data_IF_327653867358
#
_entry.id   IF_327653867358
#
_cell.length_a   1.000
_cell.length_b   1.000
_cell.length_c   1.000
_cell.angle_alpha   90.00
_cell.angle_beta   90.00
_cell.angle_gamma   90.00
#
_symmetry.space_group_name_H-M   'P 1'
#
loop_
_entity.id
_entity.type
_entity.pdbx_description
1 polymer ?
#
# COMPACT_ATOMS: atom_id res chain seq x y z
N UNK A 1 9.94 -4.33 18.66
CA UNK A 1 9.97 -5.00 17.61
C UNK A 1 9.33 -6.21 16.87
N UNK A 2 8.54 -6.18 16.12
CA UNK A 2 8.31 -7.43 15.45
C UNK A 2 8.57 -8.70 15.47
N UNK A 3 8.33 -10.02 15.93
CA UNK A 3 9.53 -10.97 15.85
C UNK A 3 8.83 -11.96 14.62
N UNK A 4 9.08 -11.46 13.49
CA UNK A 4 9.21 -11.72 12.07
C UNK A 4 9.73 -13.33 12.20
N UNK A 5 9.12 -14.36 11.51
CA UNK A 5 9.74 -15.15 10.69
C UNK A 5 10.34 -15.23 9.61
N UNK A 6 11.29 -15.96 9.03
CA UNK A 6 12.32 -15.76 7.95
C UNK A 6 11.38 -15.43 7.03
N UNK A 7 10.35 -16.35 6.48
CA UNK A 7 9.03 -15.89 5.23
C UNK A 7 8.82 -14.51 5.31
N UNK A 8 8.48 -13.92 6.82
CA UNK A 8 8.35 -12.46 6.26
C UNK A 8 9.70 -11.95 6.18
N UNK A 9 10.97 -11.89 6.92
CA UNK A 9 11.94 -11.26 6.55
C UNK A 9 12.41 -11.80 4.97
N UNK A 10 12.00 -12.62 4.26
CA UNK A 10 12.43 -12.43 3.04
C UNK A 10 11.57 -12.34 2.25
N UNK A 11 10.52 -12.07 2.20
CA UNK A 11 9.56 -11.25 1.64
C UNK A 11 9.50 -9.88 1.33
N UNK A 12 10.37 -9.20 2.72
CA UNK A 12 10.89 -7.71 2.69
C UNK A 12 11.62 -7.59 2.03
N UNK A 13 12.87 -8.41 2.08
CA UNK A 13 14.03 -8.40 1.20
C UNK A 13 13.66 -8.27 -0.31
N UNK A 14 12.93 -9.34 -0.64
CA UNK A 14 12.43 -9.63 -2.48
C UNK A 14 11.71 -8.15 -2.52
N UNK A 15 10.79 -7.55 -2.21
CA UNK A 15 10.07 -6.16 -1.98
C UNK A 15 11.22 -5.16 -2.17
N UNK A 16 11.91 -4.95 -1.57
CA UNK A 16 13.09 -4.18 -0.96
C UNK A 16 13.84 -3.99 -2.50
N UNK A 17 14.24 -5.13 -2.43
CA UNK A 17 15.15 -5.91 -3.98
C UNK A 17 14.68 -5.06 -5.47
N UNK A 18 12.89 -5.54 -5.36
CA UNK A 18 12.60 -5.62 -6.34
C UNK A 18 11.90 -4.32 -6.97
N UNK A 19 11.08 -3.72 -5.59
CA UNK A 19 10.91 -2.05 -6.31
C UNK A 19 11.80 -1.15 -6.10
N UNK A 20 12.84 -1.33 -4.98
CA UNK A 20 13.88 0.21 -4.64
C UNK A 20 15.08 0.03 -4.83
N UNK A 21 15.66 -1.78 -5.41
CA UNK A 21 16.92 -1.66 -5.92
C UNK A 21 17.58 -2.17 -5.00
N UNK A 22 17.32 -2.56 -3.29
CA UNK A 22 17.68 -2.28 -1.93
C UNK A 22 17.95 -3.64 -2.10
N UNK A 23 19.36 -4.46 -2.08
CA UNK A 23 19.65 -5.73 -2.34
C UNK A 23 20.21 -6.21 -0.72
N UNK A 24 19.56 -6.62 0.24
CA UNK A 24 20.18 -7.09 0.83
C UNK A 24 20.32 -8.73 1.10
N UNK A 25 21.02 -9.74 1.82
CA UNK A 25 21.64 -11.07 1.59
C UNK A 25 20.35 -11.88 2.04
N UNK A 26 19.27 -12.95 1.09
CA UNK A 26 18.23 -13.80 1.56
C UNK A 26 18.68 -14.62 2.72
N UNK A 27 18.08 -15.23 3.36
CA UNK A 27 18.07 -15.85 4.75
C UNK A 27 18.34 -17.13 4.05
N UNK A 28 18.63 -17.98 4.42
CA UNK A 28 18.40 -19.70 3.58
C UNK A 28 17.19 -20.49 3.70
N UNK A 29 16.09 -20.92 2.60
CA UNK A 29 15.02 -21.29 2.98
C UNK A 29 14.89 -22.62 2.51
N UNK A 30 14.58 -23.95 3.18
CA UNK A 30 13.74 -25.18 2.58
C UNK A 30 12.68 -24.87 1.09
N UNK A 31 12.55 -25.35 0.09
CA UNK A 31 11.75 -25.20 -1.29
C UNK A 31 10.30 -25.11 -0.52
N UNK A 32 9.78 -25.84 0.49
CA UNK A 32 8.38 -26.04 1.21
C UNK A 32 8.37 -24.42 1.40
N UNK A 33 9.80 -23.25 2.62
CA UNK A 33 9.26 -22.14 3.08
C UNK A 33 8.91 -21.50 1.60
N UNK A 34 9.71 -21.64 0.67
CA UNK A 34 9.91 -21.02 -0.57
C UNK A 34 8.45 -20.70 -1.84
N UNK A 35 7.77 -22.01 -1.49
CA UNK A 35 6.22 -22.23 -1.82
C UNK A 35 5.75 -21.46 -1.01
N UNK A 36 5.78 -21.43 0.38
CA UNK A 36 4.82 -20.52 1.19
C UNK A 36 5.34 -19.19 1.01
N UNK A 37 6.28 -18.38 0.67
CA UNK A 37 6.33 -17.11 0.33
C UNK A 37 6.01 -16.65 -0.76
N UNK A 38 5.85 -17.74 -1.96
CA UNK A 38 5.57 -17.33 -3.35
C UNK A 38 3.91 -17.56 -3.21
N UNK A 39 3.11 -18.25 -2.51
CA UNK A 39 1.71 -18.13 -2.33
C UNK A 39 1.39 -16.51 -1.50
N UNK A 40 2.06 -15.90 -0.46
CA UNK A 40 2.03 -14.55 0.29
C UNK A 40 2.28 -13.84 -1.22
N UNK A 41 3.34 -13.77 -1.97
CA UNK A 41 3.61 -12.78 -2.97
C UNK A 41 2.40 -12.89 -3.70
N UNK A 42 1.96 -13.66 -4.51
CA UNK A 42 0.50 -13.69 -5.57
C UNK A 42 -0.04 -13.03 -4.43
N UNK A 43 -0.72 -13.59 -3.11
CA UNK A 43 -1.73 -13.07 -2.22
C UNK A 43 -1.76 -11.77 -1.91
N UNK A 44 -0.25 -10.74 -1.83
CA UNK A 44 -0.68 -9.67 -0.98
C UNK A 44 -0.37 -8.53 -3.02
N UNK A 45 -0.34 -9.56 -4.07
CA UNK A 45 -0.47 -8.90 -5.67
C UNK A 45 0.67 -7.97 -5.34
N UNK A 46 2.31 -8.72 -5.35
CA UNK A 46 3.51 -8.32 -5.09
C UNK A 46 4.49 -8.83 -5.97
N UNK A 47 3.34 -9.74 -6.91
CA UNK A 47 3.84 -10.74 -8.35
C UNK A 47 5.09 -9.95 -8.72
N UNK A 48 4.98 -9.31 -9.73
CA UNK A 48 5.75 -8.08 -10.46
C UNK A 48 6.82 -8.04 -9.28
N UNK A 49 6.81 -7.73 -8.74
CA UNK A 49 7.98 -6.83 -7.62
C UNK A 49 8.48 -8.06 -7.44
N UNK A 50 8.38 -9.04 -6.96
CA UNK A 50 9.48 -10.24 -6.51
C UNK A 50 9.99 -11.27 -7.82
N UNK A 51 9.16 -10.72 -9.13
CA UNK A 51 9.54 -11.29 -10.28
C UNK A 51 10.82 -10.79 -10.56
N UNK A 52 10.94 -9.13 -10.68
CA UNK A 52 12.29 -8.63 -10.41
C UNK A 52 13.47 -8.52 -9.83
N UNK A 53 12.90 -8.56 -8.33
CA UNK A 53 13.95 -9.05 -7.76
C UNK A 53 14.24 -10.82 -7.76
N UNK A 54 14.10 -11.51 -7.99
CA UNK A 54 14.49 -12.97 -8.18
C UNK A 54 15.12 -12.52 -9.58
N UNK A 55 15.07 -12.04 -10.74
CA UNK A 55 16.23 -11.61 -11.75
C UNK A 55 17.13 -11.00 -11.51
N UNK A 56 17.02 -10.03 -10.24
CA UNK A 56 17.82 -9.41 -9.20
C UNK A 56 19.22 -10.25 -9.00
N UNK A 57 18.90 -11.33 -7.80
CA UNK A 57 19.22 -12.28 -7.04
C UNK A 57 19.87 -13.26 -8.52
N UNK A 58 19.11 -13.50 -9.20
CA UNK A 58 19.49 -14.89 -9.80
C UNK A 58 21.12 -14.09 -11.02
N UNK A 59 20.64 -12.50 -11.10
CA UNK A 59 21.99 -12.26 -11.94
C UNK A 59 23.04 -11.79 -11.07
N UNK A 60 23.16 -11.70 -10.02
CA UNK A 60 23.91 -11.07 -8.64
C UNK A 60 24.60 -11.75 -7.61
N UNK A 61 23.44 -12.38 -7.28
CA UNK A 61 23.87 -13.94 -6.34
C UNK A 61 22.81 -15.27 -6.72
N UNK A 62 23.74 -15.45 -7.20
CA UNK A 62 22.64 -16.82 -7.92
C UNK A 62 22.53 -18.05 -6.75
N UNK A 63 23.88 -18.23 -5.87
CA UNK A 63 23.71 -19.10 -4.58
C UNK A 63 22.64 -18.48 -3.98
N UNK A 64 21.84 -17.48 -3.33
CA UNK A 64 20.59 -16.59 -2.98
C UNK A 64 19.68 -18.00 -3.22
N UNK A 65 19.12 -18.34 -4.22
CA UNK A 65 18.13 -18.82 -4.39
C UNK A 65 18.27 -20.77 -4.55
N UNK A 66 17.58 -21.27 -4.31
CA UNK A 66 18.01 -22.67 -5.31
C UNK A 66 17.43 -22.33 -6.66
N UNK A 67 18.19 -23.58 -7.50
CA UNK A 67 17.14 -23.09 -8.80
C UNK A 67 15.66 -23.79 -8.95
N UNK A 68 15.01 -24.61 -7.98
CA UNK A 68 13.94 -24.98 -7.76
C UNK A 68 12.91 -23.79 -7.53
N UNK A 69 13.53 -22.67 -6.27
CA UNK A 69 12.88 -21.42 -6.16
C UNK A 69 12.53 -20.52 -7.24
N UNK A 70 13.84 -20.60 -8.22
CA UNK A 70 13.72 -19.28 -9.24
C UNK A 70 12.98 -20.15 -10.04
N UNK A 71 12.97 -21.22 -10.83
CA UNK A 71 11.90 -21.55 -10.93
C UNK A 71 10.53 -21.52 -11.15
N UNK A 72 10.00 -21.63 -9.66
CA UNK A 72 8.85 -21.03 -9.02
C UNK A 72 8.16 -19.67 -9.15
N UNK A 73 9.19 -19.16 -9.62
CA UNK A 73 9.32 -17.40 -9.37
C UNK A 73 8.91 -16.83 -10.99
N UNK A 74 9.69 -17.37 -12.02
CA UNK A 74 9.50 -17.48 -13.08
C UNK A 74 8.77 -17.72 -13.99
N UNK A 75 7.41 -18.52 -13.45
CA UNK A 75 6.10 -18.64 -13.71
C UNK A 75 5.29 -17.49 -13.70
N UNK A 76 5.93 -16.79 -12.62
CA UNK A 76 5.07 -15.27 -12.31
C UNK A 76 5.45 -14.17 -13.19
N UNK A 77 6.38 -14.39 -14.39
CA UNK A 77 7.02 -13.07 -15.18
C UNK A 77 6.05 -12.81 -16.61
N UNK A 78 5.15 -14.25 -16.92
CA UNK A 78 4.28 -13.75 -17.46
C UNK A 78 3.50 -13.04 -17.62
N UNK A 79 3.56 -12.93 -16.19
CA UNK A 79 2.20 -11.57 -15.65
C UNK A 79 2.66 -9.83 -16.18
N UNK A 80 2.41 -9.35 -16.89
CA UNK A 80 2.61 -7.94 -16.89
C UNK A 80 4.07 -7.33 -16.37
N UNK A 81 5.10 -7.67 -16.94
CA UNK A 81 6.90 -6.75 -17.16
C UNK A 81 6.25 -5.40 -17.79
N UNK A 82 5.63 -4.59 -17.31
CA UNK A 82 5.42 -3.21 -17.51
C UNK A 82 4.31 -2.76 -17.09
N UNK A 83 4.77 -2.61 -15.73
CA UNK A 83 4.01 -1.34 -15.06
C UNK A 83 5.08 -0.15 -14.72
N UNK A 84 5.32 0.24 -16.07
CA UNK A 84 6.07 1.58 -15.62
C UNK A 84 4.74 2.70 -14.96
N UNK A 85 5.50 3.31 -13.77
CA UNK A 85 5.20 4.25 -13.29
C UNK A 85 3.54 4.55 -13.53
N UNK A 86 2.81 3.79 -12.40
CA UNK A 86 1.44 3.85 -13.12
C UNK A 86 0.77 4.88 -13.14
N UNK A 87 0.24 5.60 -14.11
CA UNK A 87 -0.61 7.10 -13.31
C UNK A 87 -1.58 6.45 -12.40
N UNK A 88 -1.26 7.19 -11.07
CA UNK A 88 -2.38 6.46 -10.14
C UNK A 88 -3.63 7.12 -10.59
N UNK A 89 -5.06 6.90 -9.78
CA UNK A 89 -5.97 7.34 -10.39
C UNK A 89 -6.08 8.73 -9.17
N UNK A 90 -6.37 9.95 -10.15
CA UNK A 90 -6.88 10.97 -9.42
C UNK A 90 -7.35 10.66 -7.51
N UNK A 91 -6.71 10.88 -6.82
CA UNK A 91 -7.49 10.45 -5.66
C UNK A 91 -8.94 11.24 -5.09
N UNK A 92 -9.51 11.07 -4.62
CA UNK A 92 -11.05 11.25 -3.93
C UNK A 92 -11.19 11.09 -2.62
N UNK A 93 -11.39 11.99 -1.62
CA UNK A 93 -12.06 11.64 -0.46
C UNK A 93 -13.31 11.64 -0.40
N UNK A 94 -13.74 11.34 0.63
CA UNK A 94 -15.47 10.48 0.96
C UNK A 94 -15.83 11.47 1.37
N UNK A 95 -15.11 12.40 2.46
CA UNK A 95 -15.85 13.61 3.61
C UNK A 95 -16.01 14.54 1.96
N UNK A 96 -16.95 15.38 2.02
CA UNK A 96 -17.34 16.58 1.07
C UNK A 96 -16.51 17.92 1.96
N UNK A 97 -15.98 18.49 2.96
CA UNK A 97 -15.40 18.73 2.94
C UNK A 97 -13.88 19.21 2.85
N UNK A 98 -13.25 18.13 3.16
CA UNK A 98 -11.90 17.56 2.98
C UNK A 98 -11.79 17.40 1.25
N UNK A 99 -12.32 17.09 0.59
CA UNK A 99 -12.62 17.09 -1.04
C UNK A 99 -12.64 18.35 -1.80
N UNK A 100 -13.49 19.56 -1.18
CA UNK A 100 -13.55 20.66 -1.73
C UNK A 100 -12.05 21.11 -1.26
N UNK A 101 -11.64 20.97 -0.33
CA UNK A 101 -10.56 21.51 0.38
C UNK A 101 -9.31 20.99 -0.86
N UNK A 102 -9.33 19.66 -0.95
CA UNK A 102 -8.11 19.21 -2.33
C UNK A 102 -8.40 19.22 -3.83
N UNK A 103 -9.36 19.88 -4.06
CA UNK A 103 -9.68 20.35 -5.39
C UNK A 103 -9.55 22.34 -5.67
N UNK A 104 -9.77 22.68 -3.92
CA UNK A 104 -8.98 23.89 -3.94
C UNK A 104 -7.33 23.67 -4.39
N UNK A 105 -6.90 23.40 -3.37
CA UNK A 105 -5.25 22.92 -3.18
C UNK A 105 -4.90 22.70 -4.97
N UNK A 106 -5.59 21.68 -5.59
CA UNK A 106 -5.34 21.55 -6.93
C UNK A 106 -5.25 22.60 -8.15
N UNK A 107 -6.35 23.09 -7.86
CA UNK A 107 -6.91 24.69 -8.77
C UNK A 107 -5.70 25.54 -8.33
N UNK A 108 -5.57 25.67 -7.16
CA UNK A 108 -4.88 26.69 -6.96
C UNK A 108 -3.12 26.69 -7.32
N UNK A 109 -2.78 25.35 -7.15
CA UNK A 109 -1.45 24.54 -7.84
C UNK A 109 -0.78 24.90 -8.97
N UNK A 110 -2.66 24.64 -9.83
CA UNK A 110 -2.19 24.71 -11.39
C UNK A 110 -2.27 26.20 -11.82
N UNK A 111 -2.22 27.14 -11.33
CA UNK A 111 -1.93 28.23 -11.34
C UNK A 111 -1.19 29.39 -10.48
N UNK A 112 -0.24 28.45 -9.89
CA UNK A 112 0.66 29.24 -9.10
C UNK A 112 1.78 29.38 -10.06
N UNK A 113 2.51 30.68 -9.75
CA UNK A 113 3.67 30.66 -10.30
C UNK A 113 4.85 29.76 -10.03
N UNK A 114 5.30 28.93 -9.25
CA UNK A 114 5.98 28.17 -8.83
C UNK A 114 5.22 26.45 -8.39
N UNK A 115 4.86 26.51 -9.46
CA UNK A 115 3.76 25.20 -9.51
C UNK A 115 4.63 23.97 -9.06
N UNK A 116 4.09 23.25 -7.91
CA UNK A 116 5.34 22.12 -7.60
C UNK A 116 4.09 20.62 -8.16
N UNK A 117 4.29 20.37 -8.73
CA UNK A 117 3.40 19.17 -9.80
C UNK A 117 4.09 17.98 -8.52
N UNK A 118 5.52 17.25 -8.77
CA UNK A 118 5.94 16.75 -7.27
C UNK A 118 5.00 16.59 -6.29
N UNK A 119 5.18 17.51 -5.97
CA UNK A 119 4.25 17.74 -4.08
C UNK A 119 3.10 17.89 -4.44
N UNK A 120 2.22 17.83 -5.48
CA UNK A 120 0.77 17.65 -5.71
C UNK A 120 0.87 15.73 -6.05
N UNK A 121 1.45 15.61 -6.24
CA UNK A 121 1.55 14.17 -7.36
C UNK A 121 2.16 13.45 -5.49
N UNK A 122 3.15 13.85 -4.74
CA UNK A 122 3.10 12.88 -3.46
C UNK A 122 1.78 12.88 -2.59
N UNK A 123 1.41 14.12 -2.50
CA UNK A 123 0.06 13.99 -1.72
C UNK A 123 -1.16 12.95 -2.63
N UNK A 124 -1.41 13.15 -3.86
CA UNK A 124 -2.02 11.96 -4.45
C UNK A 124 -2.14 10.51 -4.02
N UNK A 125 -0.26 10.54 -4.02
CA UNK A 125 -0.37 9.23 -3.91
C UNK A 125 -0.40 8.81 -2.33
N UNK A 126 -0.16 9.45 -1.28
CA UNK A 126 -0.25 9.50 0.39
C UNK A 126 -2.10 9.07 0.57
N UNK A 127 -2.91 10.13 -0.69
CA UNK A 127 -4.21 10.02 -0.39
C UNK A 127 -4.56 8.74 -0.80
N UNK A 128 -4.17 7.99 -2.20
CA UNK A 128 -4.71 6.80 -2.71
C UNK A 128 -4.59 5.76 -1.94
N UNK A 129 -2.84 5.79 -0.83
CA UNK A 129 -3.02 4.73 -0.19
C UNK A 129 -4.11 5.31 1.31
N UNK A 130 -4.25 5.59 1.59
CA UNK A 130 -5.52 6.43 2.40
C UNK A 130 -6.79 5.51 1.93
N UNK A 131 -7.00 5.85 0.50
CA UNK A 131 -8.25 5.05 -0.07
C UNK A 131 -7.75 3.73 -0.01
N UNK A 132 -7.12 3.26 -0.67
CA UNK A 132 -6.83 2.03 -0.30
C UNK A 132 -6.81 1.25 1.16
N UNK A 133 -6.30 1.70 1.72
CA UNK A 133 -6.31 1.61 3.70
C UNK A 133 -7.82 0.97 3.87
N UNK A 134 -8.40 1.99 4.09
CA UNK A 134 -9.32 2.20 4.37
C UNK A 134 -10.95 1.22 3.32
N UNK A 135 -10.46 0.99 2.30
CA UNK A 135 -11.55 -0.08 1.63
C UNK A 135 -11.03 -1.66 1.21
N UNK A 136 -9.81 -1.63 1.15
CA UNK A 136 -9.30 -2.96 1.22
C UNK A 136 -7.65 -3.32 2.14
N UNK A 137 -7.51 -2.18 3.00
CA UNK A 137 -6.02 -2.91 4.05
C UNK A 137 -5.45 -2.32 3.05
N UNK A 138 -4.35 -2.73 4.00
CA UNK A 138 -2.37 -1.86 3.19
C UNK A 138 -2.36 -2.85 1.88
N UNK A 139 -2.46 -2.00 1.33
CA UNK A 139 -1.28 -2.03 0.19
C UNK A 139 0.18 -2.10 0.12
N UNK A 140 0.67 -2.98 0.30
CA UNK A 140 2.38 -2.78 0.43
C UNK A 140 2.93 -2.35 -1.29
N UNK A 141 2.20 -2.56 -2.45
CA UNK A 141 2.71 -2.05 -3.49
C UNK A 141 2.43 -0.27 -3.28
N UNK A 142 1.43 -0.48 -2.78
CA UNK A 142 1.28 1.01 -2.68
C UNK A 142 2.25 2.19 -2.00
N UNK A 143 2.34 1.31 -1.05
CA UNK A 143 3.39 1.93 -0.21
C UNK A 143 4.57 1.88 -0.71
N UNK A 144 4.95 1.31 -1.46
CA UNK A 144 5.84 0.89 -1.96
C UNK A 144 6.10 2.23 -3.49
N UNK A 145 5.11 2.69 -3.62
CA UNK A 145 4.73 3.22 -4.98
C UNK A 145 5.25 4.30 -3.83
N UNK A 146 4.73 4.93 -3.24
CA UNK A 146 5.14 6.06 -2.14
C UNK A 146 6.99 6.17 -2.04
N UNK A 147 7.19 5.00 -1.39
CA UNK A 147 8.75 4.97 -1.41
C UNK A 147 9.35 5.67 -2.20
N UNK A 148 8.98 4.45 -3.78
CA UNK A 148 9.69 4.67 -4.55
C UNK A 148 10.04 6.42 -5.43
N UNK A 149 8.88 7.07 -5.01
CA UNK A 149 8.63 8.37 -5.42
C UNK A 149 9.27 9.09 -4.76
N UNK A 150 9.50 9.01 -3.26
CA UNK A 150 10.46 9.86 -2.82
C UNK A 150 12.03 9.27 -2.70
N UNK A 151 12.36 8.43 -3.14
CA UNK A 151 13.73 8.28 -3.72
C UNK A 151 13.76 8.89 -5.13
N UNK A 152 13.15 8.98 -6.10
CA UNK A 152 12.75 9.25 -7.34
C UNK A 152 12.99 11.00 -7.66
N UNK A 153 11.87 11.83 -6.51
CA UNK A 153 11.28 12.80 -7.25
C UNK A 153 11.29 13.64 -5.38
N UNK A 154 11.62 12.99 -4.52
CA UNK A 154 12.00 13.83 -2.94
C UNK A 154 12.58 15.09 -2.98
N UNK A 155 13.46 14.77 -3.76
CA UNK A 155 14.42 16.11 -3.72
C UNK A 155 13.69 17.71 -4.57
N UNK A 156 12.49 17.08 -5.07
CA UNK A 156 11.28 18.29 -5.96
C UNK A 156 10.60 18.56 -4.95
N UNK A 157 10.12 17.60 -4.06
CA UNK A 157 9.10 17.58 -3.13
C UNK A 157 9.00 19.20 -1.84
N UNK A 158 8.18 20.25 -2.26
CA UNK A 158 8.16 20.79 -1.27
C UNK A 158 7.54 20.21 -0.04
N UNK A 159 8.11 19.63 0.97
CA UNK A 159 7.47 19.26 2.00
C UNK A 159 7.05 19.88 3.12
N UNK A 160 7.08 21.32 2.76
CA UNK A 160 6.30 22.48 3.73
C UNK A 160 5.12 22.28 3.24
N UNK A 161 4.85 22.48 1.85
CA UNK A 161 3.38 22.52 1.38
C UNK A 161 2.77 21.28 1.89
N UNK A 162 3.47 20.40 1.88
CA UNK A 162 3.03 18.73 1.39
C UNK A 162 2.68 18.83 3.25
N UNK A 163 2.88 18.95 4.17
CA UNK A 163 2.63 18.99 5.47
C UNK A 163 1.49 19.71 5.63
N UNK A 164 1.54 21.12 5.27
CA UNK A 164 0.32 22.16 5.45
C UNK A 164 -0.81 21.10 4.82
N UNK A 165 -0.98 20.86 3.37
CA UNK A 165 -1.94 20.23 2.65
C UNK A 165 -2.34 19.09 3.59
N UNK A 166 -1.82 18.17 4.32
CA UNK A 166 -1.84 17.39 4.34
C UNK A 166 -2.75 17.66 6.04
N UNK A 167 -1.77 18.64 6.96
CA UNK A 167 -2.75 19.04 7.67
C UNK A 167 -4.25 19.53 7.58
N UNK A 168 -4.23 20.72 6.37
CA UNK A 168 -5.30 21.00 6.17
C UNK A 168 -6.47 20.09 6.05
N UNK A 169 -6.11 18.63 5.36
CA UNK A 169 -7.03 17.85 4.87
C UNK A 169 -7.21 16.35 6.13
N UNK A 170 -6.55 17.11 7.58
CA UNK A 170 -6.47 16.13 8.26
C UNK A 170 -5.97 14.55 8.16
N UNK A 171 -5.15 14.61 7.23
CA UNK A 171 -4.67 13.26 6.68
C UNK A 171 -3.18 13.14 7.18
N UNK A 172 -2.58 14.17 8.02
CA UNK A 172 -0.99 13.94 8.61
C UNK A 172 -0.83 12.90 9.83
N UNK A 173 -1.50 12.53 10.57
CA UNK A 173 -1.98 11.01 11.16
C UNK A 173 -1.61 9.81 10.16
N UNK A 174 -2.14 9.21 8.87
CA UNK A 174 -1.99 8.64 7.92
C UNK A 174 -0.80 8.64 7.23
N UNK A 175 -0.11 9.58 6.95
CA UNK A 175 1.01 9.94 6.28
C UNK A 175 2.21 9.62 7.19
N UNK A 176 1.97 9.86 8.59
CA UNK A 176 3.07 9.43 9.50
C UNK A 176 2.78 7.96 9.72
N UNK A 177 1.61 7.27 9.64
CA UNK A 177 1.41 5.68 9.15
C UNK A 177 2.13 5.05 8.27
N UNK A 178 2.34 5.38 7.26
CA UNK A 178 2.45 5.08 5.97
C UNK A 178 4.24 5.79 5.66
N UNK A 179 4.95 6.45 6.12
CA UNK A 179 6.20 6.56 6.87
C UNK A 179 6.68 5.85 7.26
N UNK A 180 6.19 5.63 8.60
CA UNK A 180 5.99 4.33 9.50
C UNK A 180 6.77 2.94 9.08
N UNK A 181 5.42 2.71 8.38
CA UNK A 181 5.72 1.40 6.99
C UNK A 181 6.88 1.79 6.30
N UNK A 182 7.47 2.20 5.60
CA UNK A 182 8.36 2.52 4.74
C UNK A 182 9.96 2.52 5.52
N UNK A 183 9.77 2.98 7.23
CA UNK A 183 11.53 2.94 7.73
C UNK A 183 11.27 1.73 8.24
N UNK A 184 9.74 1.09 8.90
CA UNK A 184 10.14 -0.18 9.70
C UNK A 184 10.49 -1.31 8.55
N UNK A 185 10.09 -1.24 7.56
CA UNK A 185 9.79 -2.16 6.42
C UNK A 185 10.78 -2.26 5.56
N UNK A 186 10.77 -1.64 4.83
CA UNK A 186 11.76 -1.01 3.76
C UNK A 186 13.02 -0.24 4.10
N UNK A 187 13.71 0.07 5.13
CA UNK A 187 14.91 0.10 5.03
C UNK A 187 14.66 2.00 4.72
N UNK A 188 13.62 3.07 5.09
CA UNK A 188 13.93 4.30 4.63
C UNK A 188 13.90 4.94 5.45
N UNK A 189 15.08 5.68 5.93
CA UNK A 189 15.89 6.86 6.83
C UNK A 189 14.68 8.04 7.14
N UNK A 190 14.85 8.74 8.22
CA UNK A 190 13.69 9.60 8.27
C UNK A 190 14.10 10.86 7.68
N UNK A 191 15.10 11.13 7.01
CA UNK A 191 15.84 12.10 6.47
C UNK A 191 14.57 12.00 5.04
N UNK A 192 15.00 10.84 4.41
CA UNK A 192 14.01 10.76 3.09
C UNK A 192 12.66 10.91 3.31
N UNK A 193 11.84 10.94 4.30
CA UNK A 193 10.53 11.07 4.68
C UNK A 193 10.13 12.36 5.60
N UNK A 194 10.80 13.89 5.43
CA UNK A 194 10.39 15.20 6.41
C UNK A 194 8.30 14.83 6.55
N UNK A 195 7.72 14.74 5.74
CA UNK A 195 6.66 14.66 6.58
C UNK A 195 6.02 13.70 7.23
N UNK A 196 7.11 12.56 7.70
CA UNK A 196 6.87 12.05 8.92
C UNK A 196 7.83 12.54 9.74
N UNK A 197 7.08 13.21 10.89
CA UNK A 197 7.34 13.98 12.12
C UNK A 197 7.93 12.60 13.59
N UNK A 198 7.04 11.83 13.87
CA UNK A 198 7.11 10.92 14.46
C UNK A 198 6.81 9.04 13.81
N UNK A 199 7.16 8.58 14.19
CA UNK A 199 6.36 6.96 13.91
C UNK A 199 5.33 6.69 14.71
N UNK A 200 5.09 6.08 14.13
CA UNK A 200 3.41 5.39 14.46
C UNK A 200 4.04 4.34 14.95
N UNK A 201 3.42 4.15 16.31
CA UNK A 201 3.81 2.57 17.05
C UNK A 201 2.96 1.28 15.93
N UNK A 202 1.74 2.08 15.81
CA UNK A 202 0.95 1.05 14.93
C UNK A 202 1.20 0.44 13.84
N UNK A 203 2.44 1.13 13.56
CA UNK A 203 2.50 0.99 11.73
C UNK A 203 3.38 -0.90 12.15
N UNK A 204 3.57 -1.34 12.71
CA UNK A 204 3.78 -2.78 12.78
C UNK A 204 2.63 -3.58 13.41
N UNK A 205 1.34 -3.28 14.10
CA UNK A 205 0.67 -3.92 14.04
C UNK A 205 -0.36 -4.03 12.50
N UNK A 206 -0.24 -3.17 11.83
CA UNK A 206 -0.60 -2.76 10.34
C UNK A 206 -0.45 -3.61 9.58
N UNK A 207 0.82 -3.08 9.47
CA UNK A 207 1.64 -4.41 8.35
C UNK A 207 1.74 -6.12 9.24
N UNK A 208 1.12 -6.71 10.57
CA UNK A 208 1.77 -7.70 10.78
C UNK A 208 0.06 -8.29 10.41
N UNK A 209 -1.62 -7.30 10.23
CA UNK A 209 -2.28 -7.56 10.50
C UNK A 209 -2.49 -8.00 8.62
N UNK A 210 -1.82 -7.44 7.53
CA UNK A 210 -2.25 -6.96 6.45
C UNK A 210 -1.42 -8.68 5.83
N UNK A 211 -0.20 -8.95 6.78
CA UNK A 211 0.45 -10.51 6.41
C UNK A 211 -0.46 -11.63 7.38
N UNK A 212 -1.36 -11.29 7.70
CA UNK A 212 -1.94 -12.61 8.69
C UNK A 212 -2.85 -13.76 7.76
N UNK A 213 -2.73 -14.52 8.20
CA UNK A 213 -3.49 -15.73 7.92
C UNK A 213 -5.24 -15.10 7.48
N UNK A 214 -5.51 -14.99 8.39
CA UNK A 214 -7.07 -14.50 8.20
C UNK A 214 -6.98 -13.14 7.07
N UNK A 215 -6.53 -12.18 7.16
CA UNK A 215 -6.92 -11.28 6.04
C UNK A 215 -6.09 -12.10 4.40
N UNK A 216 -5.59 -13.22 4.53
CA UNK A 216 -5.46 -14.11 3.05
C UNK A 216 -7.13 -14.55 2.63
N UNK A 217 -7.75 -15.42 3.74
CA UNK A 217 -9.00 -15.95 3.77
C UNK A 217 -9.79 -14.84 2.85
N UNK A 218 -10.03 -13.41 3.72
CA UNK A 218 -11.10 -12.96 3.63
C UNK A 218 -10.45 -12.00 1.96
N UNK A 219 -9.53 -11.77 1.47
CA UNK A 219 -9.33 -11.84 -0.05
C UNK A 219 -9.69 -13.03 -1.11
N UNK A 220 -9.19 -14.20 -0.63
CA UNK A 220 -9.81 -14.70 -1.42
C UNK A 220 -11.35 -15.26 -1.74
N UNK A 221 -11.85 -14.77 -0.82
CA UNK A 221 -13.34 -14.81 -0.26
C UNK A 221 -13.45 -14.12 -1.12
N UNK A 222 -13.22 -12.32 -0.90
CA UNK A 222 -13.66 -11.19 -2.01
C UNK A 222 -13.48 -11.61 -3.46
N UNK A 223 -12.17 -12.15 -3.99
CA UNK A 223 -12.26 -12.51 -5.44
C UNK A 223 -13.00 -13.47 -6.00
N UNK A 224 -13.41 -14.77 -5.04
CA UNK A 224 -14.01 -15.80 -5.48
C UNK A 224 -15.28 -14.98 -5.57
N UNK A 225 -16.02 -13.80 -4.60
CA UNK A 225 -17.13 -13.24 -4.87
C UNK A 225 -17.10 -12.46 -6.42
N UNK A 226 -16.13 -11.57 -6.19
CA UNK A 226 -16.26 -10.41 -7.66
C UNK A 226 -16.30 -11.29 -8.90
N UNK A 227 -15.53 -12.63 -9.02
CA UNK A 227 -15.49 -13.09 -9.93
C UNK A 227 -16.82 -14.31 -10.41
N UNK A 228 -17.46 -14.61 -9.21
CA UNK A 228 -18.72 -15.22 -9.21
C UNK A 228 -20.21 -15.01 -9.36
N UNK A 229 -20.22 -13.60 -9.07
CA UNK A 229 -21.36 -12.63 -8.44
C UNK A 229 -21.81 -11.43 -9.44
N UNK A 230 -21.93 -11.31 -10.67
CA UNK A 230 -23.00 -10.61 -11.25
C UNK A 230 -24.11 -10.08 -10.18
N UNK A 231 -24.10 -10.93 -9.04
CA UNK A 231 -25.70 -10.66 -7.73
C UNK A 231 -25.00 -10.96 -6.31
N UNK A 232 -25.34 -9.04 -5.93
CA UNK A 232 -25.04 -8.74 -4.66
C UNK A 232 -25.98 -9.66 -4.12
N UNK A 233 -25.60 -10.81 -3.16
CA UNK A 233 -25.63 -11.33 -2.33
C UNK A 233 -25.57 -9.97 -1.08
N UNK A 234 -26.46 -9.73 -0.74
CA UNK A 234 -26.51 -8.84 0.76
C UNK A 234 -25.53 -9.61 1.72
N UNK A 235 -24.23 -9.43 2.15
CA UNK A 235 -23.51 -10.14 3.05
C UNK A 235 -23.44 -9.55 3.86
N UNK A 236 -23.92 -9.58 5.32
CA UNK A 236 -23.79 -9.07 6.16
C UNK A 236 -22.43 -9.42 6.63
N UNK A 237 -21.73 -10.44 5.94
CA UNK A 237 -19.89 -10.51 6.31
C UNK A 237 -19.31 -9.43 5.70
N UNK A 238 -19.35 -8.75 4.71
CA UNK A 238 -18.68 -7.86 3.87
C UNK A 238 -18.91 -6.60 4.44
N UNK A 239 -20.47 -6.12 5.33
CA UNK A 239 -20.64 -5.21 5.89
C UNK A 239 -20.28 -5.06 7.01
N UNK A 240 -19.85 -6.31 7.85
CA UNK A 240 -18.94 -6.01 9.23
C UNK A 240 -17.62 -5.64 8.97
N UNK A 241 -17.19 -6.10 8.12
CA UNK A 241 -15.79 -6.12 7.81
C UNK A 241 -15.70 -4.93 7.58
N UNK A 242 -16.47 -4.16 6.60
CA UNK A 242 -16.07 -2.67 6.30
C UNK A 242 -16.12 -1.53 7.93
N UNK A 243 -17.25 -1.93 8.46
CA UNK A 243 -17.51 -1.63 9.71
C UNK A 243 -16.06 -1.83 10.78
N UNK A 244 -15.41 -2.61 10.90
CA UNK A 244 -14.48 -3.05 11.17
C UNK A 244 -13.38 -2.18 10.90
N UNK A 245 -12.76 -1.83 10.11
CA UNK A 245 -12.16 -1.41 9.24
C UNK A 245 -12.36 0.28 9.60
N UNK A 246 -13.52 0.47 9.31
CA UNK A 246 -13.37 2.01 9.61
C UNK A 246 -13.14 2.69 10.79
N UNK A 247 -13.97 2.21 12.09
CA UNK A 247 -13.27 1.84 13.29
C UNK A 247 -12.31 1.83 13.63
N UNK A 248 -11.64 0.70 13.04
CA UNK A 248 -10.05 0.74 13.11
C UNK A 248 -8.88 1.89 12.81
N UNK A 249 -9.26 2.31 11.78
CA UNK A 249 -8.66 3.40 11.34
C UNK A 249 -9.07 4.86 11.40
N UNK A 250 -10.45 5.24 12.55
CA UNK A 250 -10.54 6.65 13.05
C UNK A 250 -9.87 6.79 13.28
N UNK A 251 -9.18 6.32 14.97
CA UNK A 251 -7.83 6.66 14.94
C UNK A 251 -6.61 8.13 14.54
N UNK A 252 -7.00 7.19 13.11
CA UNK A 252 -5.64 7.98 12.69
C UNK A 252 -6.44 9.18 11.36
N UNK A 253 -7.57 8.90 10.89
CA UNK A 253 -8.48 9.61 9.91
C UNK A 253 -10.01 9.71 10.32
N UNK A 254 -10.44 10.12 11.52
CA UNK A 254 -11.73 10.22 11.60
C UNK A 254 -12.45 10.49 10.99
N UNK A 255 -12.49 11.62 10.24
CA UNK A 255 -13.55 12.51 9.59
C UNK A 255 -13.64 11.65 7.99
N UNK A 256 -12.40 11.21 7.86
CA UNK A 256 -12.66 10.23 6.35
C UNK A 256 -12.90 9.36 6.63
N UNK A 257 -12.42 8.46 7.79
CA UNK A 257 -12.91 6.80 7.91
C UNK A 257 -14.57 6.56 8.18
N UNK A 258 -15.25 7.72 9.19
CA UNK A 258 -16.29 7.76 9.36
C UNK A 258 -17.41 8.19 8.02
N UNK A 259 -16.78 8.83 6.72
CA UNK A 259 -17.59 9.25 5.76
C UNK A 259 -17.60 8.43 4.79
N UNK A 260 -16.21 7.55 4.59
CA UNK A 260 -16.59 6.56 3.88
C UNK A 260 -17.11 5.30 4.23
N UNK A 261 -17.18 5.20 5.55
CA UNK A 261 -17.94 4.38 5.91
C UNK A 261 -19.41 4.43 5.44
N UNK A 262 -20.18 5.77 5.88
CA UNK A 262 -21.38 6.29 5.34
C UNK A 262 -21.83 6.13 3.77
N UNK A 263 -20.60 6.27 2.77
CA UNK A 263 -20.96 6.08 2.04
C UNK A 263 -20.90 4.72 1.16
N UNK A 264 -20.08 3.95 1.81
CA UNK A 264 -19.85 2.59 1.52
C UNK A 264 -21.12 1.77 2.29
N UNK A 265 -21.70 2.07 3.58
CA UNK A 265 -23.23 1.98 3.82
C UNK A 265 -24.44 2.20 3.36
N UNK A 266 -24.36 3.35 2.65
CA UNK A 266 -25.44 4.23 1.94
C UNK A 266 -25.63 3.65 0.24
N UNK A 267 -24.02 3.34 -0.34
CA UNK A 267 -24.04 2.55 -1.38
C UNK A 267 -24.72 1.31 -1.14
N UNK A 268 -24.26 0.19 -0.19
CA UNK A 268 -25.08 -1.41 -0.02
C UNK A 268 -26.14 -0.75 0.65
N UNK A 269 -26.98 0.15 1.11
CA UNK A 269 -28.62 -0.03 1.37
C UNK A 269 -29.27 0.07 -0.32
N UNK A 270 -28.40 1.05 -0.92
CA UNK A 270 -29.32 1.20 -2.64
C UNK A 270 -29.32 0.03 -3.13
N UNK A 271 -28.58 -0.80 -3.14
CA UNK A 271 -28.05 -1.95 -3.89
C UNK A 271 -29.31 -3.26 -3.30
N UNK A 272 -29.61 -3.22 -2.48
CA UNK A 272 -30.77 -4.19 -1.61
C UNK A 272 -32.44 -3.39 -2.17
N UNK A 273 -32.43 -2.36 -2.55
CA UNK A 273 -33.65 -1.92 -3.02
C UNK A 273 -34.15 -2.09 -4.59
N UNK A 274 -32.87 -2.25 -5.11
CA UNK A 274 -33.10 -2.49 -7.02
C UNK A 274 -33.23 -3.84 -6.60
#
# INVERSE_FOLDING_TARGET
>A
MLKMDIIKRNFFRLLRCGALNDMEPLEPMSLFKWEKLFRLMIYKNTEAVAAAAVNSYAQQQPEAMTKQAVNLFSKMSGAQSGQSVVSLPEAQMSNFMPNRRLNNIREKELHAIDTSVETLNALNIILYNVYLLLNSGLSLNAILCLGKYMRTFGDKVDFVKLDSWLASLHMARMAQLEGSVLTMFFGFDKEELPFMRRESPDAAKVVARALSKRAASDAEDMRFWEAKTGFVAGDTTVLRRKIWAAVRYMSFAPVEASSNFLKNLSNSLAKIEE
#
